data_IF_432869985332
#
_entry.id   IF_432869985332
#
_cell.length_a   1.000
_cell.length_b   1.000
_cell.length_c   1.000
_cell.angle_alpha   90.00
_cell.angle_beta   90.00
_cell.angle_gamma   90.00
#
_symmetry.space_group_name_H-M   'P 1'
#
loop_
_entity.id
_entity.type
_entity.pdbx_description
1 polymer ?
#
# COMPACT_ATOMS: atom_id res chain seq x y z
N UNK A 1 4.78 -16.51 -4.04
CA UNK A 1 4.69 -16.79 -2.51
C UNK A 1 5.39 -15.55 -1.51
N UNK A 2 5.01 -15.29 -0.64
CA UNK A 2 5.60 -14.63 0.21
C UNK A 2 5.69 -16.06 1.88
N UNK A 3 6.87 -16.39 1.87
CA UNK A 3 6.86 -16.69 3.15
C UNK A 3 7.17 -16.11 4.07
N UNK A 4 6.85 -17.29 5.63
CA UNK A 4 7.05 -16.52 6.62
C UNK A 4 8.36 -15.81 7.07
N UNK A 5 9.04 -16.41 6.70
CA UNK A 5 11.02 -15.85 7.51
C UNK A 5 11.27 -14.59 6.65
N UNK A 6 10.39 -14.14 5.06
CA UNK A 6 10.71 -13.55 4.41
C UNK A 6 9.88 -12.11 4.90
N UNK A 7 8.88 -12.18 5.32
CA UNK A 7 7.93 -11.57 6.21
C UNK A 7 8.93 -10.96 7.48
N UNK A 8 9.48 -11.92 8.28
CA UNK A 8 9.98 -11.37 9.35
C UNK A 8 10.98 -10.50 8.89
N UNK A 9 11.76 -10.28 7.73
CA UNK A 9 13.51 -9.79 7.98
C UNK A 9 12.83 -8.38 6.83
N UNK A 10 11.33 -8.09 6.45
CA UNK A 10 11.18 -7.09 6.34
C UNK A 10 11.25 -5.94 7.26
N UNK A 11 10.93 -6.06 8.72
CA UNK A 11 10.94 -5.33 9.50
C UNK A 11 12.62 -4.91 10.07
N UNK A 12 13.58 -6.07 9.77
CA UNK A 12 14.54 -5.98 10.66
C UNK A 12 15.47 -5.05 9.75
N UNK A 13 16.46 -4.43 10.47
CA UNK A 13 17.20 -3.10 10.44
C UNK A 13 18.52 -4.12 9.26
N UNK A 14 19.12 -4.85 9.77
CA UNK A 14 20.36 -5.78 8.97
C UNK A 14 19.90 -7.19 8.83
N UNK A 15 19.04 -6.95 7.87
CA UNK A 15 18.57 -9.07 7.75
C UNK A 15 19.44 -9.16 7.18
N UNK A 16 19.24 -10.96 7.43
CA UNK A 16 20.31 -12.23 6.55
C UNK A 16 20.57 -11.43 4.90
N UNK A 17 21.84 -11.24 4.38
CA UNK A 17 21.22 -11.07 2.47
C UNK A 17 20.91 -12.09 2.08
N UNK A 18 19.58 -12.24 1.11
CA UNK A 18 18.91 -12.88 0.33
C UNK A 18 19.91 -13.68 -0.42
N UNK A 19 21.12 -13.36 -1.33
CA UNK A 19 21.83 -13.67 -2.40
C UNK A 19 21.49 -12.85 -3.44
N UNK A 20 22.64 -12.74 -4.43
CA UNK A 20 22.19 -12.02 -5.79
C UNK A 20 20.87 -12.15 -6.26
N UNK A 21 20.37 -13.88 -6.81
CA UNK A 21 19.28 -14.13 -7.80
C UNK A 21 17.87 -12.85 -7.15
N UNK A 22 18.00 -13.28 -5.45
CA UNK A 22 16.64 -12.43 -5.00
C UNK A 22 16.15 -11.03 -5.07
N UNK A 23 17.63 -10.34 -4.82
CA UNK A 23 18.07 -9.25 -4.83
C UNK A 23 17.81 -8.23 -6.41
N UNK A 24 18.45 -9.50 -6.75
CA UNK A 24 17.55 -8.23 -8.25
C UNK A 24 16.73 -8.44 -9.16
N UNK A 25 15.70 -9.78 -8.49
CA UNK A 25 14.21 -9.88 -8.51
C UNK A 25 13.51 -8.89 -7.63
N UNK A 26 14.03 -8.91 -6.59
CA UNK A 26 13.53 -7.30 -5.80
C UNK A 26 13.57 -5.85 -6.35
N UNK A 27 14.68 -5.41 -6.95
CA UNK A 27 15.12 -4.53 -7.90
C UNK A 27 14.24 -4.49 -9.74
N UNK A 28 13.75 -5.84 -9.83
CA UNK A 28 12.97 -5.82 -10.93
C UNK A 28 11.43 -5.67 -10.41
N UNK A 29 10.78 -5.65 -8.96
CA UNK A 29 9.67 -5.28 -8.61
C UNK A 29 9.48 -4.08 -8.43
N UNK A 30 10.80 -3.61 -8.15
CA UNK A 30 11.18 -2.47 -7.42
C UNK A 30 11.04 -1.61 -9.31
N UNK A 31 11.36 -1.96 -10.30
CA UNK A 31 11.53 -0.85 -11.74
C UNK A 31 9.59 -0.84 -11.74
N UNK A 32 9.10 -2.39 -11.76
CA UNK A 32 7.42 -2.15 -12.13
C UNK A 32 6.87 -0.96 -10.99
N UNK A 33 7.45 -1.03 -9.95
CA UNK A 33 6.46 0.08 -9.10
C UNK A 33 6.77 1.55 -9.54
N UNK A 34 8.05 1.68 -10.07
CA UNK A 34 8.23 3.11 -10.31
C UNK A 34 7.61 3.11 -12.03
N UNK A 35 7.41 2.16 -12.77
CA UNK A 35 6.65 2.15 -13.82
C UNK A 35 5.38 2.50 -13.78
N UNK A 36 4.64 1.67 -12.91
CA UNK A 36 3.17 1.88 -12.27
C UNK A 36 3.45 3.56 -11.49
N UNK A 37 3.94 3.81 -10.92
CA UNK A 37 3.86 5.34 -10.05
C UNK A 37 4.02 6.40 -11.34
N UNK A 38 4.97 5.83 -12.45
CA UNK A 38 4.50 7.18 -13.59
C UNK A 38 3.60 7.26 -14.58
N UNK A 39 2.91 6.01 -14.57
CA UNK A 39 1.80 5.96 -15.35
C UNK A 39 0.57 6.11 -15.22
N UNK A 40 0.21 5.70 -13.91
CA UNK A 40 -1.37 6.23 -12.84
C UNK A 40 -0.91 6.88 -11.72
N UNK A 41 0.20 7.30 -11.24
CA UNK A 41 0.25 8.45 -9.83
C UNK A 41 0.77 9.53 -9.83
N UNK A 42 1.74 9.99 -10.88
CA UNK A 42 2.43 11.01 -11.20
C UNK A 42 2.05 11.62 -11.59
N UNK A 43 1.75 13.31 -10.85
CA UNK A 43 0.36 14.57 -11.13
C UNK A 43 -0.61 14.21 -10.89
N UNK A 44 -1.22 13.22 -10.55
CA UNK A 44 -2.34 12.59 -10.17
C UNK A 44 -3.14 12.51 -8.58
N UNK A 45 -4.14 13.16 -8.14
CA UNK A 45 -4.55 13.12 -7.15
C UNK A 45 -6.15 12.77 -7.24
N UNK A 46 -6.13 10.98 -6.70
CA UNK A 46 -7.38 10.60 -6.43
C UNK A 46 -8.45 11.05 -5.06
N UNK A 47 -9.62 10.49 -6.07
CA UNK A 47 -10.66 10.95 -4.91
C UNK A 47 -11.49 9.67 -4.87
N UNK A 48 -11.71 9.09 -3.58
CA UNK A 48 -12.48 7.76 -3.48
C UNK A 48 -13.78 8.14 -2.73
N UNK A 49 -15.16 7.77 -3.41
CA UNK A 49 -15.82 8.08 -2.49
C UNK A 49 -16.74 6.33 -2.11
N UNK A 50 -16.85 6.10 -0.77
CA UNK A 50 -17.14 5.16 -0.43
C UNK A 50 -18.54 4.60 0.04
N UNK A 51 -18.96 3.67 0.65
CA UNK A 51 -20.49 3.34 0.66
C UNK A 51 -20.64 3.99 1.93
N UNK A 52 -20.60 4.51 2.68
CA UNK A 52 -20.72 5.56 3.81
C UNK A 52 -21.26 6.69 3.22
N UNK A 53 -20.73 6.85 2.16
CA UNK A 53 -21.03 8.31 1.31
C UNK A 53 -19.04 9.29 1.99
N UNK A 54 -18.22 8.73 3.08
CA UNK A 54 -16.65 9.08 3.34
C UNK A 54 -16.46 9.52 1.82
N UNK A 55 -15.98 10.53 1.85
CA UNK A 55 -14.39 10.78 0.25
C UNK A 55 -12.65 10.59 1.10
N UNK A 56 -12.45 9.96 0.19
CA UNK A 56 -10.49 10.24 0.98
C UNK A 56 -10.17 10.28 -0.59
N UNK A 57 -9.37 11.87 -0.81
CA UNK A 57 -9.00 12.55 -1.43
C UNK A 57 -7.47 12.35 -0.96
N UNK A 58 -6.15 12.32 -2.10
CA UNK A 58 -4.44 11.98 -1.99
C UNK A 58 -4.22 12.09 -3.23
N UNK A 59 -2.60 11.86 -3.02
CA UNK A 59 -1.64 12.31 -4.07
C UNK A 59 -0.61 11.59 -3.25
N UNK A 60 0.18 10.54 -4.62
CA UNK A 60 1.73 10.43 -4.11
C UNK A 60 2.51 11.19 -4.53
N UNK A 61 3.49 11.95 -3.63
CA UNK A 61 4.43 12.57 -3.59
C UNK A 61 5.53 12.13 -4.00
N UNK A 62 6.20 12.50 -4.64
CA UNK A 62 7.62 12.01 -5.00
C UNK A 62 8.77 11.74 -4.01
N UNK A 63 8.62 13.13 -3.24
CA UNK A 63 9.28 13.11 -2.12
C UNK A 63 9.23 11.60 -1.45
N UNK A 64 7.88 10.85 -1.18
CA UNK A 64 7.57 10.18 -0.09
C UNK A 64 8.03 8.62 -1.33
N UNK A 65 8.11 8.88 -2.30
CA UNK A 65 8.31 7.29 -2.84
C UNK A 65 8.70 6.64 -2.42
N UNK A 66 10.49 6.85 -2.04
CA UNK A 66 11.77 5.76 -1.69
C UNK A 66 11.31 5.25 -0.18
N UNK A 67 10.75 5.96 1.00
CA UNK A 67 10.65 5.26 2.03
C UNK A 67 8.80 4.37 1.61
N UNK A 68 7.51 4.72 0.86
CA UNK A 68 6.95 3.70 0.42
C UNK A 68 7.37 2.65 -0.24
N UNK A 69 8.07 2.44 -0.95
CA UNK A 69 9.17 1.40 -1.55
C UNK A 69 9.86 0.66 -0.86
N UNK A 70 9.93 0.92 0.15
CA UNK A 70 10.89 0.10 1.09
C UNK A 70 12.41 0.44 1.45
N UNK A 71 12.74 1.47 0.92
CA UNK A 71 14.10 1.85 1.05
C UNK A 71 14.21 3.20 1.97
N UNK A 72 15.19 3.07 2.40
CA UNK A 72 15.60 4.44 3.87
C UNK A 72 16.12 5.15 3.58
N UNK A 73 15.31 5.97 3.13
CA UNK A 73 15.75 7.44 2.03
C UNK A 73 16.69 7.97 2.96
N UNK A 74 16.92 7.96 3.89
CA UNK A 74 17.30 8.96 5.10
C UNK A 74 18.93 8.18 5.41
N UNK A 75 19.17 7.12 5.00
CA UNK A 75 20.94 6.14 4.81
C UNK A 75 21.16 6.65 3.47
N UNK A 76 20.09 5.98 2.38
CA UNK A 76 20.34 6.27 0.87
C UNK A 76 21.03 7.79 0.75
N UNK A 77 20.19 8.71 0.93
CA UNK A 77 20.69 10.21 0.88
C UNK A 77 22.01 11.01 0.83
N UNK A 78 22.68 10.39 1.97
CA UNK A 78 23.41 10.61 2.48
C UNK A 78 24.82 9.63 2.08
N UNK A 79 24.74 8.71 1.55
CA UNK A 79 25.37 7.80 1.17
C UNK A 79 26.44 8.32 -0.59
N UNK A 80 27.92 8.08 -0.16
CA UNK A 80 28.54 8.68 -1.64
C UNK A 80 28.16 8.70 -2.80
N UNK A 81 27.83 7.37 -3.33
CA UNK A 81 27.20 6.96 -4.13
C UNK A 81 25.69 7.81 -4.86
N UNK A 82 24.67 8.27 -4.08
CA UNK A 82 23.78 9.10 -4.42
C UNK A 82 23.76 10.33 -3.85
N UNK A 83 24.53 11.00 -3.30
CA UNK A 83 24.61 12.39 -3.34
C UNK A 83 25.23 13.39 -4.07
N UNK A 84 25.49 13.07 -4.86
CA UNK A 84 25.73 13.87 -6.48
C UNK A 84 24.71 13.66 -7.27
N UNK A 85 23.51 13.21 -7.16
CA UNK A 85 22.33 12.92 -7.92
C UNK A 85 21.63 14.69 -7.99
N UNK A 86 21.77 15.06 -9.50
CA UNK A 86 21.27 16.20 -9.44
C UNK A 86 19.87 15.99 -10.67
N UNK A 87 19.41 17.35 -10.25
CA UNK A 87 18.34 17.28 -10.92
C UNK A 87 16.99 18.11 -10.67
N UNK A 88 16.55 18.40 -11.15
CA UNK A 88 14.98 19.25 -10.73
C UNK A 88 13.94 17.93 -10.06
N UNK A 89 13.97 16.95 -9.69
CA UNK A 89 12.84 15.96 -9.27
C UNK A 89 13.25 15.96 -8.24
N UNK A 90 12.53 15.36 -7.20
CA UNK A 90 13.00 14.70 -6.05
C UNK A 90 13.80 13.90 -5.58
N UNK A 91 14.97 14.03 -4.66
CA UNK A 91 15.88 13.08 -4.58
C UNK A 91 15.25 12.09 -4.30
N UNK A 92 14.45 11.49 -3.43
CA UNK A 92 13.66 10.46 -3.35
C UNK A 92 13.16 9.18 -4.40
N UNK A 93 12.92 9.98 -5.39
CA UNK A 93 12.24 9.56 -6.77
C UNK A 93 13.43 9.81 -7.53
N UNK A 94 14.45 10.15 -7.42
CA UNK A 94 15.54 9.99 -8.57
C UNK A 94 16.55 8.60 -8.18
N UNK A 95 16.98 8.54 -6.15
CA UNK A 95 17.41 7.14 -5.61
C UNK A 95 16.87 6.32 -6.62
N UNK A 96 15.50 5.88 -6.48
CA UNK A 96 14.81 4.87 -7.02
C UNK A 96 15.49 4.82 -8.76
N UNK A 97 14.96 6.19 -9.61
CA UNK A 97 15.61 5.64 -10.78
C UNK A 97 16.80 5.15 -10.86
N UNK A 98 18.07 5.76 -9.94
CA UNK A 98 19.20 5.01 -10.09
C UNK A 98 19.83 4.15 -9.94
N UNK A 99 18.81 3.50 -8.84
CA UNK A 99 18.78 2.06 -7.91
C UNK A 99 18.33 1.18 -9.37
N UNK A 100 17.67 1.39 -10.10
CA UNK A 100 16.54 0.39 -11.17
C UNK A 100 17.55 0.64 -11.95
N UNK A 101 18.08 1.56 -12.46
CA UNK A 101 18.61 1.37 -14.07
C UNK A 101 20.02 0.96 -13.53
N UNK A 102 20.68 0.89 -12.62
CA UNK A 102 22.24 0.71 -12.37
C UNK A 102 21.90 -0.91 -11.36
N UNK A 103 21.30 -1.73 -11.54
CA UNK A 103 20.86 -2.44 -10.67
C UNK A 103 22.49 -3.85 -9.97
N UNK A 104 23.23 -3.90 -10.74
CA UNK A 104 24.26 -4.81 -10.80
C UNK A 104 25.28 -3.65 -9.75
N UNK A 105 25.47 -2.48 -10.06
CA UNK A 105 26.20 -1.71 -9.13
C UNK A 105 25.13 -1.79 -7.77
N UNK A 106 24.27 -1.61 -7.44
CA UNK A 106 23.79 -1.51 -6.30
C UNK A 106 23.85 -2.91 -5.59
N UNK A 107 24.27 -3.82 -5.75
CA UNK A 107 24.63 -5.09 -5.53
C UNK A 107 26.08 -4.86 -4.89
N UNK A 108 26.91 -4.39 -6.07
CA UNK A 108 28.29 -4.56 -5.45
C UNK A 108 28.35 -3.35 -4.06
N UNK A 109 27.83 -2.18 -4.35
CA UNK A 109 27.84 -1.13 -2.75
C UNK A 109 27.52 -1.82 -1.99
N UNK A 110 26.04 -2.66 -2.20
CA UNK A 110 25.54 -3.26 -0.52
C UNK A 110 26.41 -3.76 -0.02
N UNK A 111 27.10 -4.46 -0.70
CA UNK A 111 28.04 -5.80 -0.30
C UNK A 111 29.45 -5.04 0.28
N UNK A 112 29.58 -4.01 -0.60
CA UNK A 112 31.17 -3.09 0.55
C UNK A 112 30.35 -2.49 1.37
N UNK A 113 28.69 -2.26 1.87
CA UNK A 113 28.27 -2.02 3.00
C UNK A 113 27.96 -3.09 3.97
N UNK A 114 28.19 -3.84 3.68
CA UNK A 114 28.35 -5.43 4.26
C UNK A 114 26.75 -5.41 4.46
N UNK A 115 26.16 -5.75 3.61
CA UNK A 115 24.51 -5.99 2.64
C UNK A 115 24.11 -5.35 3.91
N UNK A 116 24.00 -4.69 4.35
CA UNK A 116 22.86 -3.25 5.22
C UNK A 116 22.25 -1.67 4.47
N UNK A 117 22.66 -1.64 3.51
CA UNK A 117 22.30 -0.52 2.92
C UNK A 117 21.26 -0.81 2.17
N UNK A 118 20.94 -1.91 1.94
CA UNK A 118 19.69 -1.97 1.15
C UNK A 118 18.71 -3.39 2.27
N UNK A 119 17.58 -3.04 2.52
CA UNK A 119 17.14 -4.45 2.78
C UNK A 119 15.58 -4.84 1.99
N UNK A 120 17.01 -6.10 1.07
CA UNK A 120 15.72 -6.43 -0.35
C UNK A 120 14.71 -7.08 -0.24
N UNK A 121 14.59 -7.43 1.27
CA UNK A 121 12.84 -8.36 1.55
C UNK A 121 11.96 -7.14 1.53
N UNK A 122 12.25 -6.41 2.13
CA UNK A 122 11.48 -4.93 2.47
C UNK A 122 11.20 -4.39 0.89
N UNK A 123 11.72 -3.91 0.51
CA UNK A 123 11.43 -3.27 -1.48
C UNK A 123 10.92 -4.25 -1.94
N UNK A 124 11.01 -5.73 -1.40
CA UNK A 124 10.54 -6.25 -2.85
C UNK A 124 8.93 -6.84 -1.96
N UNK A 125 8.72 -6.57 -0.80
CA UNK A 125 7.44 -6.53 -0.39
C UNK A 125 6.62 -5.98 -0.48
N UNK A 126 7.29 -4.41 0.18
CA UNK A 126 6.32 -2.92 -0.36
C UNK A 126 6.24 -2.72 -1.93
N UNK A 127 7.06 -3.20 -2.61
CA UNK A 127 7.11 -2.94 -4.24
C UNK A 127 5.73 -3.54 -4.54
N UNK A 128 5.74 -4.98 -4.22
CA UNK A 128 4.75 -5.88 -4.38
C UNK A 128 3.60 -5.54 -3.87
N UNK A 129 3.61 -4.99 -2.83
CA UNK A 129 1.94 -4.38 -2.45
C UNK A 129 1.77 -3.16 -2.72
N UNK A 130 2.63 -2.54 -3.52
CA UNK A 130 2.30 -0.85 -4.27
C UNK A 130 1.52 -1.93 -5.79
N UNK A 131 2.45 -2.24 -6.44
CA UNK A 131 2.08 -2.91 -7.55
C UNK A 131 0.76 -3.73 -7.67
N UNK A 132 0.35 -4.11 -6.47
CA UNK A 132 -1.26 -4.28 -6.24
C UNK A 132 -2.12 -3.51 -6.09
N UNK A 133 -2.34 -2.29 -5.65
CA UNK A 133 -3.29 -1.42 -5.77
C UNK A 133 -2.51 -0.52 -7.27
N UNK A 134 -3.28 -0.41 -8.17
CA UNK A 134 -3.09 -0.23 -9.67
C UNK A 134 -3.32 1.05 -9.56
N UNK A 135 -4.55 1.33 -10.75
CA UNK A 135 -4.77 3.09 -10.73
C UNK A 135 -6.06 3.30 -9.68
N UNK A 136 -6.94 2.03 -8.90
CA UNK A 136 -7.75 2.45 -8.25
C UNK A 136 -9.01 2.06 -9.30
N UNK A 137 -9.32 1.68 -10.42
CA UNK A 137 -10.27 1.97 -11.14
C UNK A 137 -10.69 1.13 -11.57
N UNK A 138 -10.42 -0.29 -11.15
CA UNK A 138 -11.53 -1.65 -10.67
C UNK A 138 -12.18 -1.77 -9.76
N UNK A 139 -12.53 -0.80 -8.98
CA UNK A 139 -12.84 -0.53 -7.24
C UNK A 139 -13.09 -1.66 -6.67
N UNK A 140 -11.97 -2.95 -7.01
CA UNK A 140 -12.09 -4.03 -6.28
C UNK A 140 -11.07 -4.22 -4.94
N UNK A 141 -11.25 -3.46 -3.91
CA UNK A 141 -10.85 -3.15 -3.06
C UNK A 141 -11.27 -2.85 -1.79
N UNK A 142 -11.12 -2.74 -0.21
CA UNK A 142 -11.90 -2.73 0.82
C UNK A 142 -10.98 -1.41 1.45
N UNK A 143 -11.70 -1.00 2.78
CA UNK A 143 -11.17 0.24 3.25
C UNK A 143 -11.71 0.04 4.37
N UNK A 144 -10.45 -0.20 5.62
CA UNK A 144 -10.75 -0.11 7.14
C UNK A 144 -10.87 0.99 7.20
N UNK A 145 -11.56 1.78 8.20
CA UNK A 145 -11.97 2.80 8.79
C UNK A 145 -11.24 2.69 9.84
N UNK A 146 -9.89 3.04 10.12
CA UNK A 146 -8.83 2.66 11.11
C UNK A 146 -8.80 3.21 12.57
N UNK A 147 -9.35 2.27 13.44
CA UNK A 147 -9.41 2.97 15.37
C UNK A 147 -8.13 2.08 15.48
N UNK A 148 -7.15 2.97 15.99
CA UNK A 148 -5.96 2.55 16.86
C UNK A 148 -6.25 1.82 18.30
N UNK A 149 -7.21 2.50 19.09
CA UNK A 149 -7.54 1.93 20.47
C UNK A 149 -8.33 0.91 19.77
N UNK A 150 -9.12 0.24 19.01
CA UNK A 150 -9.34 -1.01 19.02
C UNK A 150 -7.94 -1.97 18.52
N UNK A 151 -7.67 -1.53 17.65
CA UNK A 151 -6.32 -2.45 17.01
C UNK A 151 -5.65 -2.78 18.56
N UNK A 152 -5.42 -1.62 19.56
CA UNK A 152 -4.48 -1.83 20.67
C UNK A 152 -5.03 -2.50 21.73
N UNK A 153 -6.31 -2.59 21.46
CA UNK A 153 -7.25 -3.23 22.54
C UNK A 153 -7.32 -5.29 21.49
N UNK A 154 -6.80 -5.44 20.61
CA UNK A 154 -6.85 -6.38 20.16
C UNK A 154 -5.16 -7.00 20.37
N UNK A 155 -4.49 -5.99 21.24
CA UNK A 155 -2.88 -6.58 21.17
C UNK A 155 -2.18 -6.78 19.99
N UNK A 156 -2.20 -5.79 19.58
CA UNK A 156 -1.06 -4.98 18.38
C UNK A 156 -0.43 -3.32 19.35
N UNK A 157 0.61 -2.99 19.71
CA UNK A 157 0.94 -2.15 20.12
C UNK A 157 1.25 -1.48 18.48
N UNK A 158 0.28 -0.47 18.37
CA UNK A 158 0.86 0.24 17.11
C UNK A 158 1.09 1.91 17.07
N UNK A 159 2.24 2.10 16.03
CA UNK A 159 2.91 3.81 16.27
C UNK A 159 1.83 4.32 14.88
N UNK A 160 1.24 3.58 13.84
CA UNK A 160 0.47 4.14 12.55
C UNK A 160 -0.51 4.78 13.03
N UNK A 161 -0.25 6.07 11.97
CA UNK A 161 -0.50 7.59 12.45
C UNK A 161 -1.81 7.45 10.96
N UNK A 162 -1.64 6.57 10.52
CA UNK A 162 -3.24 6.06 9.34
C UNK A 162 -4.36 6.08 9.78
N UNK A 163 -5.66 6.47 9.36
CA UNK A 163 -6.86 6.50 9.90
C UNK A 163 -7.43 6.08 8.35
N UNK A 164 -7.17 5.42 7.77
CA UNK A 164 -7.60 4.37 6.35
C UNK A 164 -6.56 3.88 6.33
N UNK A 165 -7.09 2.15 6.29
CA UNK A 165 -6.48 1.67 5.34
C UNK A 165 -7.14 0.67 4.11
N UNK A 166 -6.57 1.22 3.03
CA UNK A 166 -7.11 0.72 2.10
C UNK A 166 -6.44 -1.10 1.60
N UNK A 167 -7.28 -2.03 1.02
CA UNK A 167 -6.84 -3.05 1.26
C UNK A 167 -7.31 -4.14 0.32
N UNK A 168 -6.47 -4.86 0.11
CA UNK A 168 -6.88 -6.18 -1.29
C UNK A 168 -6.52 -7.73 -0.22
N UNK A 169 -7.39 -8.67 -0.66
CA UNK A 169 -7.09 -10.21 -0.18
C UNK A 169 -6.20 -10.72 -1.64
N UNK A 170 -5.44 -11.58 -0.85
CA UNK A 170 -4.15 -12.14 -1.75
C UNK A 170 -4.02 -13.60 -1.55
N UNK A 171 -4.00 -14.35 -2.66
CA UNK A 171 -3.22 -15.35 -2.28
C UNK A 171 -1.94 -15.94 -1.84
N UNK A 172 -2.01 -15.52 -0.06
CA UNK A 172 -0.87 -15.73 0.64
C UNK A 172 -0.96 -15.87 2.08
N UNK A 173 -0.68 -17.27 2.03
CA UNK A 173 -1.51 -17.90 3.42
C UNK A 173 -0.69 -17.53 4.48
N UNK A 174 0.91 -16.73 4.77
CA UNK A 174 1.28 -16.09 5.82
C UNK A 174 0.71 -14.55 6.12
N UNK A 175 -0.12 -14.06 4.51
CA UNK A 175 -0.25 -12.58 4.92
C UNK A 175 -1.15 -12.37 3.69
N UNK A 176 -2.75 -12.65 3.90
CA UNK A 176 -3.58 -13.06 3.31
C UNK A 176 -3.74 -11.53 2.77
N UNK A 177 -3.38 -10.33 3.59
CA UNK A 177 -3.86 -9.16 2.82
C UNK A 177 -2.93 -8.03 2.59
N UNK A 178 -2.66 -7.00 1.50
CA UNK A 178 -2.14 -6.39 1.30
C UNK A 178 -3.16 -5.10 1.92
N UNK A 179 -1.98 -4.23 2.70
CA UNK A 179 -2.89 -3.12 2.47
C UNK A 179 -1.76 -1.68 2.73
N UNK A 180 -2.59 -0.47 2.25
CA UNK A 180 -1.86 0.39 1.93
C UNK A 180 -2.80 1.72 3.48
N UNK A 181 -1.74 2.46 4.15
CA UNK A 181 -2.19 2.84 5.46
C UNK A 181 -2.32 4.28 4.96
N UNK A 182 -3.26 4.88 5.31
CA UNK A 182 -3.63 6.82 4.90
C UNK A 182 -3.44 7.56 6.00
N UNK A 183 -2.80 8.25 6.07
CA UNK A 183 -3.19 9.21 7.54
C UNK A 183 -3.00 10.77 7.07
N UNK A 184 -3.58 11.50 7.77
CA UNK A 184 -3.70 13.01 7.71
C UNK A 184 -3.03 13.99 8.40
N UNK A 185 -2.05 15.10 7.75
CA UNK A 185 -1.20 15.68 8.29
C UNK A 185 -1.81 17.10 7.81
N UNK A 186 -2.25 17.88 8.68
CA UNK A 186 -2.61 19.50 8.19
C UNK A 186 -3.75 19.10 7.35
N UNK A 187 -5.13 18.12 7.01
CA UNK A 187 -5.86 18.19 6.15
C UNK A 187 -5.23 17.64 4.56
N UNK A 188 -4.13 16.73 4.71
CA UNK A 188 -3.73 16.65 3.46
C UNK A 188 -3.27 14.83 3.81
N UNK A 189 -3.87 14.34 3.10
CA UNK A 189 -3.79 12.51 3.39
C UNK A 189 -2.26 12.62 2.26
N UNK A 190 -1.38 11.58 3.08
CA UNK A 190 -0.68 10.71 2.29
C UNK A 190 -0.13 9.65 3.12
N UNK A 191 0.17 8.51 1.97
CA UNK A 191 0.52 7.13 2.24
C UNK A 191 1.47 7.05 3.57
N UNK A 192 0.98 6.61 4.75
CA UNK A 192 2.21 6.48 5.53
C UNK A 192 2.93 5.13 5.68
N UNK A 193 2.33 4.13 4.90
CA UNK A 193 2.89 2.39 5.12
C UNK A 193 2.03 2.03 4.41
N UNK A 194 3.13 0.49 3.46
CA UNK A 194 2.73 -0.32 2.59
C UNK A 194 3.22 -1.42 3.22
N UNK A 195 2.32 -2.76 3.71
CA UNK A 195 2.83 -4.09 4.13
C UNK A 195 1.53 -4.96 3.71
N UNK A 196 2.25 -6.42 3.72
CA UNK A 196 1.69 -7.72 3.43
C UNK A 196 1.00 -7.79 4.90
N UNK A 197 0.06 -7.80 5.72
CA UNK A 197 -0.64 -8.20 7.00
C UNK A 197 -0.58 -9.58 7.39
N UNK A 198 0.51 -9.74 8.10
CA UNK A 198 0.32 -11.17 9.02
C UNK A 198 -0.15 -11.21 10.15
N UNK A 199 -1.13 -10.11 10.81
CA UNK A 199 -1.98 -10.66 11.64
C UNK A 199 -3.31 -10.34 11.75
N UNK A 200 -3.67 -10.56 10.88
CA UNK A 200 -5.58 -9.94 9.78
C UNK A 200 -6.19 -9.59 10.82
N UNK A 201 -6.39 -11.45 11.74
CA UNK A 201 -7.80 -11.06 12.94
C UNK A 201 -7.35 -10.02 13.94
N UNK A 202 -5.76 -9.83 14.29
CA UNK A 202 -5.67 -8.53 15.46
C UNK A 202 -5.99 -6.90 14.56
N UNK A 203 -5.99 -7.28 12.84
CA UNK A 203 -6.01 -5.52 12.10
C UNK A 203 -7.60 -5.07 12.08
N UNK A 204 -7.90 -6.42 11.50
CA UNK A 204 -9.73 -6.17 11.31
C UNK A 204 -10.34 -6.58 12.03
N UNK A 205 -10.08 -7.06 13.83
CA UNK A 205 -11.52 -7.30 14.14
C UNK A 205 -12.08 -6.05 14.92
N UNK A 206 -13.39 -6.14 15.05
CA UNK A 206 -14.27 -5.44 15.68
C UNK A 206 -14.04 -3.62 14.58
N UNK A 207 -13.32 -3.59 13.50
CA UNK A 207 -12.98 -2.29 12.78
C UNK A 207 -14.19 -2.52 12.12
N UNK A 208 -14.59 -1.26 11.04
CA UNK A 208 -15.33 -0.55 10.49
C UNK A 208 -15.00 -1.03 8.92
N UNK A 209 -15.44 -1.69 8.21
CA UNK A 209 -15.17 -1.40 6.84
C UNK A 209 -16.11 -0.74 5.70
N UNK A 210 -15.66 -0.22 5.07
CA UNK A 210 -16.60 0.14 3.56
C UNK A 210 -15.81 -0.42 2.31
N UNK A 211 -17.02 -0.22 1.55
CA UNK A 211 -16.01 -0.67 0.16
C UNK A 211 -16.36 1.18 -0.61
N UNK A 212 -15.15 0.96 -1.74
CA UNK A 212 -15.52 2.09 -3.27
C UNK A 212 -16.63 2.28 -3.48
N UNK A 213 -17.35 3.22 -4.09
CA UNK A 213 -18.79 3.42 -4.97
C UNK A 213 -18.55 3.91 -6.36
N UNK A 214 -17.03 5.05 -6.22
CA UNK A 214 -16.64 5.47 -6.81
C UNK A 214 -15.11 6.01 -7.14
N UNK A 215 -14.36 6.15 -7.98
CA UNK A 215 -12.89 6.38 -8.00
C UNK A 215 -13.16 7.98 -9.01
N UNK A 216 -12.57 9.14 -8.58
CA UNK A 216 -12.74 10.67 -9.67
C UNK A 216 -10.32 10.34 -9.48
N UNK A 217 -10.00 10.65 -10.96
CA UNK A 217 -8.86 11.03 -11.21
C UNK A 217 -8.29 12.30 -11.24
N UNK A 218 -7.88 12.96 -10.79
CA UNK A 218 -7.79 14.53 -11.26
C UNK A 218 -6.05 14.51 -11.89
N UNK A 219 -6.22 15.44 -13.18
CA UNK A 219 -4.88 15.76 -13.74
C UNK A 219 -4.87 17.62 -13.72
N UNK A 220 -3.60 17.78 -14.30
CA UNK A 220 -3.92 19.33 -14.16
C UNK A 220 -5.11 19.49 -14.91
N UNK A 221 -5.15 18.59 -16.57
CA UNK A 221 -6.03 18.80 -17.90
C UNK A 221 -7.30 18.00 -17.51
N UNK A 222 -7.74 17.04 -16.62
CA UNK A 222 -8.56 15.99 -17.06
C UNK A 222 -9.09 16.07 -15.46
N UNK A 223 -10.49 15.24 -15.41
CA UNK A 223 -11.01 14.81 -14.24
C UNK A 223 -11.86 13.93 -15.06
N UNK A 224 -11.09 12.34 -14.23
CA UNK A 224 -12.56 11.49 -14.58
C UNK A 224 -12.56 11.04 -14.06
N UNK A 225 -13.92 10.23 -13.86
CA UNK A 225 -14.65 9.44 -12.45
C UNK A 225 -15.25 8.28 -13.49
N UNK A 226 -14.82 7.56 -11.87
CA UNK A 226 -15.05 5.72 -12.68
C UNK A 226 -16.42 5.35 -11.76
N UNK A 227 -17.54 5.27 -11.58
CA UNK A 227 -18.30 4.50 -10.45
C UNK A 227 -18.67 3.14 -10.90
N UNK A 228 -18.85 2.69 -9.63
CA UNK A 228 -19.10 0.88 -9.36
C UNK A 228 -20.59 1.06 -10.16
N UNK A 229 -20.16 -0.54 -10.82
CA UNK A 229 -21.61 -0.86 -11.36
C UNK A 229 -22.37 -1.72 -10.04
N UNK A 230 -23.58 -1.74 -9.96
CA UNK A 230 -24.15 -2.92 -9.18
C UNK A 230 -23.60 -4.04 -8.80
N UNK A 231 -23.09 -4.90 -9.60
CA UNK A 231 -22.66 -6.08 -10.57
C UNK A 231 -21.16 -5.77 -9.37
N UNK A 232 -19.95 -4.94 -9.71
CA UNK A 232 -18.87 -4.98 -8.45
C UNK A 232 -18.91 -4.80 -7.23
N UNK A 233 -20.11 -4.10 -6.59
CA UNK A 233 -20.35 -3.65 -5.55
C UNK A 233 -20.97 -5.03 -4.87
N UNK A 234 -21.37 -5.68 -5.48
CA UNK A 234 -22.20 -6.99 -4.98
C UNK A 234 -21.37 -8.05 -5.14
N UNK A 235 -20.19 -7.68 -6.14
CA UNK A 235 -18.90 -9.18 -6.15
C UNK A 235 -18.32 -8.83 -4.67
N UNK A 236 -17.54 -7.57 -4.61
CA UNK A 236 -16.79 -6.76 -3.90
C UNK A 236 -17.54 -7.19 -2.14
N UNK A 237 -19.04 -7.02 -2.25
CA UNK A 237 -19.83 -7.43 -0.54
C UNK A 237 -19.50 -9.11 -0.51
N UNK A 238 -19.55 -9.65 -1.63
CA UNK A 238 -19.34 -11.22 -1.50
C UNK A 238 -18.36 -11.59 -1.21
N UNK A 239 -16.97 -10.91 -1.87
CA UNK A 239 -15.86 -11.28 -1.11
C UNK A 239 -15.54 -11.14 0.01
N UNK A 240 -16.00 -9.68 0.03
CA UNK A 240 -15.52 -9.56 1.98
C UNK A 240 -16.45 -9.74 3.18
N UNK A 241 -17.70 -10.57 2.53
CA UNK A 241 -18.42 -10.82 3.62
C UNK A 241 -17.75 -12.33 4.58
N UNK A 242 -16.99 -13.35 3.74
CA UNK A 242 -16.09 -13.87 4.31
C UNK A 242 -15.04 -12.84 5.64
N UNK A 243 -14.65 -11.89 5.14
CA UNK A 243 -13.31 -11.06 5.95
C UNK A 243 -14.34 -10.57 7.57
N UNK A 244 -15.70 -9.96 6.61
CA UNK A 244 -16.69 -9.18 7.70
C UNK A 244 -16.56 -10.39 9.01
N UNK A 245 -17.43 -11.69 8.58
CA UNK A 245 -18.06 -12.70 9.50
C UNK A 245 -17.23 -13.31 10.19
N UNK A 246 -15.67 -13.51 9.62
CA UNK A 246 -14.54 -14.62 10.57
C UNK A 246 -13.77 -13.32 11.30
N UNK A 247 -13.57 -12.00 11.53
CA UNK A 247 -13.23 -10.93 12.02
C UNK A 247 -13.95 -10.40 12.87
N UNK A 248 -15.45 -10.16 12.96
CA UNK A 248 -16.66 -9.64 13.38
C UNK A 248 -16.26 -7.92 13.18
N UNK A 249 -16.15 -7.74 11.76
CA UNK A 249 -16.10 -6.71 11.76
C UNK A 249 -17.54 -6.26 11.35
N UNK A 250 -17.82 -4.60 11.43
CA UNK A 250 -18.98 -3.93 11.17
C UNK A 250 -18.81 -3.63 9.58
N UNK A 251 -20.03 -3.60 8.80
CA UNK A 251 -20.25 -3.03 7.36
C UNK A 251 -20.69 -1.86 7.66
N UNK A 252 -19.84 -0.18 6.91
CA UNK A 252 -20.65 1.02 7.28
C UNK A 252 -21.18 1.07 6.12
N UNK A 253 -22.61 1.61 5.85
CA UNK A 253 -22.78 1.62 4.71
C UNK A 253 -24.21 3.01 5.06
N UNK A 254 -23.98 4.38 4.11
CA UNK A 254 -25.70 5.21 3.77
C UNK A 254 -26.51 4.03 3.38
N UNK A 255 -27.74 4.20 4.04
CA UNK A 255 -28.93 3.02 3.15
C UNK A 255 -28.82 3.84 1.91
N UNK A 256 -28.76 5.04 1.45
CA UNK A 256 -29.06 5.49 -0.07
C UNK A 256 -28.16 5.04 -0.65
N UNK A 257 -27.08 4.97 -0.50
CA UNK A 257 -25.95 4.34 -1.32
C UNK A 257 -26.26 3.11 -2.05
N UNK A 258 -26.14 2.10 -0.96
CA UNK A 258 -26.47 0.59 -1.38
C UNK A 258 -27.69 0.00 -1.42
N UNK A 259 -28.63 0.97 -1.86
CA UNK A 259 -30.40 0.70 -1.40
C UNK A 259 -31.15 -0.89 -1.25
N UNK A 260 -30.43 -1.24 -2.55
CA UNK A 260 -30.85 -2.53 -2.66
C UNK A 260 -29.69 -3.41 -2.56
N UNK A 261 -28.44 -3.27 -2.60
CA UNK A 261 -27.60 -4.44 -1.98
C UNK A 261 -26.63 -4.94 -1.00
N UNK A 262 -27.20 -4.15 0.27
CA UNK A 262 -27.10 -4.51 1.50
C UNK A 262 -28.08 -5.93 2.21
N UNK A 263 -29.10 -6.21 1.35
CA UNK A 263 -29.95 -7.61 1.68
C UNK A 263 -28.52 -8.87 1.67
N UNK A 264 -27.44 -8.54 1.13
CA UNK A 264 -26.70 -9.42 0.69
C UNK A 264 -25.90 -10.02 1.86
N UNK A 265 -25.75 -8.89 2.72
CA UNK A 265 -24.87 -9.14 4.03
C UNK A 265 -25.66 -9.66 5.31
N UNK A 266 -27.16 -9.44 4.47
CA UNK A 266 -28.05 -10.01 5.84
C UNK A 266 -28.88 -11.50 5.16
N UNK A 267 -28.41 -12.16 4.55
CA UNK A 267 -28.57 -13.59 4.28
C UNK A 267 -27.40 -14.49 4.44
N UNK A 268 -26.84 -14.64 5.77
CA UNK A 268 -26.84 -15.92 6.45
C UNK A 268 -27.65 -15.89 7.54
#
# INVERSE_FOLDING_TARGET
MLSRKELDYVRKINPPYPGNHYSLESLKVLKDALALYNDHYRNKEYDITFSDSSNLTFSIKESNLAHMLGLWFSTLKNHDYFKNIEGCRSLSYRIIEEIVANPKDILEINAQENYSLINFYRVRVRSQVFNNFSNFKNLDFGCIKYDSNVVNGNGIKTYMKADRFLFTERDQFYAPYYMMGIANQEGKNYIETLFADTFPKKMFMNQKITIPVSVSVKTDTSYDTVEATTKQKLDLLRYLKKTLFQYNCSFDNNKNTLSNNVRVLSKV
#
